data_IF_838325212631
#
_entry.id   IF_838325212631
#
_cell.length_a   1.000
_cell.length_b   1.000
_cell.length_c   1.000
_cell.angle_alpha   90.00
_cell.angle_beta   90.00
_cell.angle_gamma   90.00
#
_symmetry.space_group_name_H-M   'P 1'
#
loop_
_entity.id
_entity.type
_entity.pdbx_description
1 polymer ?
#
# COMPACT_ATOMS: atom_id res chain seq x y z
N UNK A 1 8.29 12.40 -18.87
CA UNK A 1 7.18 12.41 -20.25
C UNK A 1 7.86 12.31 -21.69
N UNK A 2 8.47 13.24 -22.14
CA UNK A 2 8.68 12.74 -23.12
C UNK A 2 8.92 11.31 -23.90
N UNK A 3 9.92 10.56 -23.22
CA UNK A 3 10.46 9.06 -23.46
C UNK A 3 8.93 8.23 -23.15
N UNK A 4 8.27 8.39 -22.47
CA UNK A 4 7.26 7.69 -22.34
C UNK A 4 5.73 8.16 -23.53
N UNK A 5 5.82 9.62 -23.75
CA UNK A 5 5.39 9.64 -24.82
C UNK A 5 5.87 9.11 -26.30
N UNK A 6 6.38 9.24 -26.47
CA UNK A 6 6.99 8.28 -27.71
C UNK A 6 6.77 6.50 -27.47
N UNK A 7 6.54 6.27 -26.83
CA UNK A 7 6.70 4.90 -26.73
C UNK A 7 4.91 4.59 -26.42
N UNK A 8 4.60 5.48 -26.28
CA UNK A 8 3.01 5.24 -25.85
C UNK A 8 2.02 5.64 -27.71
N UNK A 9 3.16 6.45 -28.49
CA UNK A 9 3.02 6.61 -29.70
C UNK A 9 1.89 8.11 -29.78
N UNK A 10 1.73 8.90 -29.06
CA UNK A 10 0.65 9.84 -28.53
C UNK A 10 2.21 11.01 -28.51
N UNK A 11 1.71 12.14 -28.84
CA UNK A 11 2.20 13.61 -28.27
C UNK A 11 2.60 13.84 -27.14
N UNK A 12 3.66 14.46 -27.04
CA UNK A 12 3.80 14.78 -25.35
C UNK A 12 3.38 15.97 -24.46
N UNK A 13 2.16 17.00 -25.87
CA UNK A 13 1.19 17.38 -25.03
C UNK A 13 -0.15 16.68 -24.73
N UNK A 14 -0.50 15.94 -25.51
CA UNK A 14 -1.82 14.89 -24.76
C UNK A 14 -1.29 14.21 -23.60
N UNK A 15 0.24 14.23 -22.97
CA UNK A 15 0.13 13.26 -21.62
C UNK A 15 0.10 14.55 -20.72
N UNK A 16 0.13 15.74 -21.06
CA UNK A 16 0.37 17.30 -20.20
C UNK A 16 -0.90 17.58 -20.09
N UNK A 17 -1.59 17.46 -20.96
CA UNK A 17 -3.07 17.78 -21.06
C UNK A 17 -3.48 16.81 -19.62
N UNK A 18 -3.34 15.42 -19.67
CA UNK A 18 -3.68 14.60 -18.62
C UNK A 18 -2.68 14.76 -17.32
N UNK A 19 -1.72 14.90 -17.21
CA UNK A 19 -0.91 15.14 -16.30
C UNK A 19 -0.23 15.98 -15.93
N UNK A 20 -0.45 17.53 -15.31
CA UNK A 20 0.38 18.17 -15.52
C UNK A 20 1.67 18.10 -15.31
N UNK A 21 2.46 17.52 -14.61
CA UNK A 21 3.81 17.18 -14.04
C UNK A 21 3.91 15.67 -13.97
N UNK A 22 5.28 14.90 -13.72
CA UNK A 22 5.85 13.71 -13.33
C UNK A 22 4.82 13.33 -12.20
N UNK A 23 5.20 14.06 -11.29
CA UNK A 23 4.37 13.54 -9.74
C UNK A 23 3.01 12.95 -9.88
N UNK A 24 2.33 14.02 -10.75
CA UNK A 24 0.91 14.07 -11.05
C UNK A 24 0.45 12.14 -11.52
N UNK A 25 1.53 12.31 -12.39
CA UNK A 25 1.35 10.79 -13.58
C UNK A 25 1.67 9.71 -12.23
N UNK A 26 2.62 9.83 -11.11
CA UNK A 26 3.43 9.08 -10.13
C UNK A 26 1.92 8.39 -9.44
N UNK A 27 1.35 9.27 -9.14
CA UNK A 27 0.11 9.64 -8.22
C UNK A 27 -0.70 8.44 -8.40
N UNK A 28 -1.38 9.35 -9.77
CA UNK A 28 -2.07 8.43 -10.43
C UNK A 28 -1.41 6.76 -10.81
N UNK A 29 -0.65 6.17 -11.41
CA UNK A 29 0.06 4.78 -11.65
C UNK A 29 -0.49 4.27 -10.14
N UNK A 30 0.14 4.74 -9.08
CA UNK A 30 0.32 4.62 -7.87
C UNK A 30 -1.84 4.64 -7.03
N UNK A 31 -1.92 4.97 -7.23
CA UNK A 31 -3.76 4.78 -6.98
C UNK A 31 -4.08 4.01 -8.04
N UNK A 32 -3.70 3.56 -9.08
CA UNK A 32 -3.95 2.24 -9.99
C UNK A 32 -3.66 1.19 -9.55
N UNK A 33 -2.31 1.00 -9.22
CA UNK A 33 -1.80 -0.33 -8.33
C UNK A 33 -2.48 -0.52 -7.22
N UNK A 34 -2.87 0.44 -6.79
CA UNK A 34 -3.38 0.03 -5.25
C UNK A 34 -5.22 0.31 -5.52
N UNK A 35 -5.72 0.08 -6.49
CA UNK A 35 -7.05 0.73 -6.81
C UNK A 35 -8.08 0.01 -5.56
N UNK A 36 -7.31 -1.33 -5.69
CA UNK A 36 -8.61 -2.32 -4.74
C UNK A 36 -8.33 -2.00 -3.46
N UNK A 37 -7.11 -1.24 -2.81
CA UNK A 37 -7.39 -0.77 -1.50
C UNK A 37 -7.90 0.54 -1.01
N UNK A 38 -7.42 1.45 -2.33
CA UNK A 38 -7.89 3.05 -2.22
C UNK A 38 -9.24 3.30 -2.79
N UNK A 39 -9.51 2.19 -3.39
CA UNK A 39 -10.46 2.60 -4.89
C UNK A 39 -10.30 3.14 -5.79
N UNK A 40 -11.19 3.26 -6.98
CA UNK A 40 -10.83 3.30 -8.25
C UNK A 40 -9.92 5.14 -8.60
N UNK A 41 -8.93 4.99 -9.50
CA UNK A 41 -8.55 6.45 -9.30
C UNK A 41 -9.54 7.73 -10.05
N UNK A 42 -9.68 8.82 -8.89
CA UNK A 42 -10.34 9.91 -9.46
C UNK A 42 -10.25 10.15 -10.63
N UNK A 43 -11.20 10.01 -11.89
CA UNK A 43 -10.85 10.31 -13.46
C UNK A 43 -10.31 11.74 -12.70
N UNK A 44 -9.62 12.25 -13.67
CA UNK A 44 -9.43 13.02 -14.43
C UNK A 44 -9.72 14.39 -15.37
N UNK A 45 -10.69 14.16 -15.87
CA UNK A 45 -11.91 14.89 -15.69
C UNK A 45 -12.46 15.54 -15.60
N UNK A 46 -11.84 16.83 -15.57
CA UNK A 46 -12.45 18.53 -14.13
C UNK A 46 -13.92 18.27 -14.44
N UNK A 47 -14.60 17.75 -15.10
CA UNK A 47 -15.98 17.89 -14.81
C UNK A 47 -16.74 16.79 -14.57
N UNK A 48 -16.34 15.44 -14.29
CA UNK A 48 -17.07 14.58 -13.27
C UNK A 48 -16.96 14.87 -12.39
N UNK A 49 -18.34 15.65 -11.52
CA UNK A 49 -18.28 15.08 -10.32
C UNK A 49 -18.49 13.73 -9.75
N UNK A 50 -17.53 13.31 -8.58
CA UNK A 50 -18.12 11.65 -7.98
C UNK A 50 -20.04 11.73 -8.02
N UNK A 51 -20.41 11.09 -8.79
CA UNK A 51 -21.86 10.87 -7.58
C UNK A 51 -21.89 10.20 -7.10
N UNK A 52 -23.16 10.52 -5.97
CA UNK A 52 -23.38 9.87 -4.82
C UNK A 52 -23.28 8.57 -4.57
N UNK A 53 -23.67 8.22 -5.70
CA UNK A 53 -24.05 6.17 -5.86
C UNK A 53 -22.18 5.98 -6.02
N UNK A 54 -21.17 6.28 -6.03
CA UNK A 54 -19.68 5.84 -5.97
C UNK A 54 -19.16 6.52 -4.83
N UNK A 55 -19.83 7.55 -3.46
CA UNK A 55 -19.16 7.19 -2.43
C UNK A 55 -20.38 6.65 -1.82
N UNK A 56 -21.11 6.25 -1.89
CA UNK A 56 -22.44 5.30 -0.86
C UNK A 56 -21.94 3.81 -1.48
N UNK A 57 -21.29 3.08 -2.35
CA UNK A 57 -20.93 2.01 -2.67
C UNK A 57 -19.69 2.04 -2.21
N UNK A 58 -18.81 3.00 -2.20
CA UNK A 58 -17.66 2.73 -0.89
C UNK A 58 -17.84 2.80 0.26
N UNK A 59 -19.03 3.37 0.41
CA UNK A 59 -19.52 3.20 2.01
C UNK A 59 -20.48 1.89 2.65
N UNK A 60 -20.95 1.21 1.31
CA UNK A 60 -21.60 0.02 1.47
C UNK A 60 -20.79 -1.23 1.42
N UNK A 61 -19.59 -1.50 1.17
CA UNK A 61 -18.43 -2.62 1.20
C UNK A 61 -17.86 -2.94 3.07
N UNK A 62 -17.98 -1.85 3.62
CA UNK A 62 -17.70 -1.87 4.99
C UNK A 62 -17.85 -2.56 6.48
N UNK A 63 -18.65 -3.36 6.18
CA UNK A 63 -19.32 -4.23 7.16
C UNK A 63 -18.61 -5.33 7.66
N UNK A 64 -17.34 -5.59 6.83
CA UNK A 64 -16.15 -6.54 7.59
C UNK A 64 -14.98 -5.77 7.18
N UNK A 65 -14.57 -5.29 8.50
CA UNK A 65 -13.38 -4.47 8.40
C UNK A 65 -11.91 -5.79 8.32
N UNK A 66 -11.49 -5.54 7.16
CA UNK A 66 -10.35 -6.29 6.85
C UNK A 66 -9.05 -6.60 7.98
N UNK A 67 -8.67 -7.24 8.06
CA UNK A 67 -7.58 -7.34 9.58
C UNK A 67 -6.26 -6.85 8.93
N UNK A 68 -5.62 -5.89 9.85
CA UNK A 68 -4.50 -5.25 9.32
C UNK A 68 -3.30 -6.14 8.94
N UNK A 69 -3.43 -7.44 9.39
CA UNK A 69 -2.52 -7.99 8.36
C UNK A 69 -2.67 -7.90 6.95
N UNK A 70 -3.80 -8.84 6.87
CA UNK A 70 -4.37 -9.06 5.42
C UNK A 70 -4.16 -7.97 4.74
N UNK A 71 -4.62 -6.33 5.32
CA UNK A 71 -4.57 -5.49 4.57
C UNK A 71 -3.43 -5.06 3.90
N UNK A 72 -2.33 -5.14 5.16
CA UNK A 72 -0.98 -4.64 4.63
C UNK A 72 -0.03 -6.42 3.74
N UNK A 73 -0.48 -7.36 4.11
CA UNK A 73 -0.13 -8.36 2.74
C UNK A 73 -0.80 -7.93 1.24
N UNK A 74 -2.19 -7.68 1.29
CA UNK A 74 -2.75 -6.84 0.07
C UNK A 74 -1.87 -5.87 -0.90
N UNK A 75 -1.45 -4.75 0.62
CA UNK A 75 -0.76 -3.67 -0.14
C UNK A 75 0.50 -4.21 -0.89
N UNK A 76 0.92 -4.86 -0.14
CA UNK A 76 2.45 -6.01 -0.50
C UNK A 76 2.11 -6.21 -1.83
N UNK A 77 1.59 -7.78 -1.67
CA UNK A 77 0.58 -8.09 -3.01
C UNK A 77 0.61 -7.37 -4.55
N UNK A 78 -0.23 -6.37 -4.20
CA UNK A 78 -0.46 -5.47 -5.04
C UNK A 78 0.68 -4.36 -5.46
N UNK A 79 1.67 -4.07 -4.99
CA UNK A 79 3.31 -3.88 -5.84
C UNK A 79 4.06 -4.03 -6.08
N UNK A 80 3.89 -5.40 -5.37
CA UNK A 80 4.80 -6.72 -6.40
C UNK A 80 4.29 -7.34 -7.28
N UNK A 81 3.10 -7.15 -7.96
CA UNK A 81 2.36 -7.23 -9.21
C UNK A 81 2.58 -6.60 -10.40
N UNK A 82 3.56 -5.48 -10.42
CA UNK A 82 4.15 -4.40 -11.20
C UNK A 82 5.49 -4.46 -11.01
N UNK A 83 6.49 -4.16 -12.26
CA UNK A 83 7.66 -3.90 -12.19
C UNK A 83 7.36 -2.84 -11.65
N UNK A 84 8.52 -2.67 -10.59
CA UNK A 84 9.13 -0.93 -9.69
C UNK A 84 7.89 -0.43 -8.96
N UNK A 85 6.83 -1.28 -8.92
CA UNK A 85 5.41 -1.12 -8.10
C UNK A 85 6.07 -0.11 -6.45
N UNK A 86 6.66 -1.12 -6.04
CA UNK A 86 6.94 -0.39 -4.55
C UNK A 86 7.65 0.72 -4.52
N UNK A 87 8.45 1.06 -5.67
CA UNK A 87 9.44 2.46 -5.79
C UNK A 87 8.32 3.30 -6.10
N UNK A 88 7.39 3.19 -7.52
CA UNK A 88 6.56 4.24 -7.83
C UNK A 88 5.57 4.53 -6.32
N UNK A 89 5.04 4.01 -5.35
CA UNK A 89 4.43 4.32 -4.35
C UNK A 89 4.51 4.85 -3.62
N UNK A 90 5.86 4.07 -2.76
CA UNK A 90 6.74 4.96 -2.14
C UNK A 90 7.33 7.00 -2.57
N UNK A 91 7.62 6.88 -3.95
CA UNK A 91 7.33 8.40 -4.89
C UNK A 91 6.33 9.05 -5.07
N UNK A 92 5.14 8.30 -4.79
CA UNK A 92 3.64 8.58 -4.49
C UNK A 92 3.44 9.14 -3.10
N UNK A 93 4.24 8.63 -2.26
CA UNK A 93 3.74 8.86 -0.57
C UNK A 93 4.60 10.48 -0.05
N UNK A 94 5.20 10.94 -1.23
CA UNK A 94 5.50 12.72 -1.30
C UNK A 94 4.55 13.57 -1.30
N UNK A 95 3.17 12.52 -1.72
CA UNK A 95 2.16 13.65 -1.45
C UNK A 95 1.24 12.74 -0.69
N UNK A 96 0.82 14.03 0.24
CA UNK A 96 0.35 13.77 1.02
C UNK A 96 -1.61 13.06 1.50
N UNK A 97 -1.83 12.88 0.25
CA UNK A 97 -2.96 12.54 -0.58
C UNK A 97 -2.95 11.26 0.10
N UNK A 98 -2.38 10.52 -0.87
CA UNK A 98 -1.86 8.50 -1.00
C UNK A 98 -1.54 8.14 0.81
N UNK A 99 -0.87 8.81 1.17
CA UNK A 99 -0.33 8.54 2.41
C UNK A 99 -1.66 8.29 3.35
N UNK A 100 -2.16 9.87 3.86
CA UNK A 100 -3.29 9.74 4.50
C UNK A 100 -4.31 9.12 4.19
N UNK A 101 -4.42 8.35 3.05
CA UNK A 101 -5.66 7.31 2.74
C UNK A 101 -5.41 6.24 3.12
N UNK A 102 -4.12 5.85 2.80
CA UNK A 102 -3.47 4.34 3.62
C UNK A 102 -3.18 4.24 4.65
N UNK A 103 -2.54 5.29 5.53
CA UNK A 103 -2.92 5.06 6.88
C UNK A 103 -4.22 5.27 7.44
N UNK A 104 -5.23 6.43 7.21
CA UNK A 104 -6.76 6.26 7.18
C UNK A 104 -7.32 4.79 7.29
N UNK A 105 -7.23 3.87 5.96
CA UNK A 105 -7.24 2.49 6.05
C UNK A 105 -6.66 1.66 7.47
N UNK A 106 -5.87 1.87 7.37
CA UNK A 106 -4.84 0.84 8.13
C UNK A 106 -5.05 0.91 9.62
N UNK A 107 -5.65 2.52 10.18
CA UNK A 107 -5.66 2.58 11.17
C UNK A 107 -7.53 2.50 11.21
N UNK A 108 -8.15 2.42 10.71
CA UNK A 108 -9.96 1.90 11.01
C UNK A 108 -9.36 0.54 10.92
N UNK A 109 -9.08 -0.42 10.21
CA UNK A 109 -8.09 -1.86 10.37
C UNK A 109 -8.00 -2.41 11.96
N UNK A 110 -7.02 -1.22 12.52
CA UNK A 110 -6.46 -1.44 13.94
C UNK A 110 -7.78 -1.12 14.85
N UNK A 111 -8.70 -0.09 14.57
CA UNK A 111 -9.57 0.65 15.36
C UNK A 111 -10.22 -0.89 15.58
N UNK A 112 -10.92 -1.38 14.52
CA UNK A 112 -11.83 -2.59 14.74
C UNK A 112 -11.02 -3.72 15.24
N UNK A 113 -9.85 -4.24 14.73
CA UNK A 113 -9.15 -5.44 15.41
C UNK A 113 -9.38 -5.39 16.82
N UNK A 114 -8.77 -4.25 17.34
CA UNK A 114 -8.20 -3.73 19.04
C UNK A 114 -10.14 -3.30 19.60
N UNK A 115 -10.65 -3.19 18.85
CA UNK A 115 -12.47 -2.91 19.66
C UNK A 115 -13.20 -4.22 19.93
N UNK A 116 -12.49 -5.20 19.17
CA UNK A 116 -13.29 -6.62 19.26
C UNK A 116 -12.84 -7.35 20.56
N UNK A 117 -11.79 -7.62 20.61
CA UNK A 117 -10.53 -7.99 21.97
C UNK A 117 -11.30 -7.46 23.54
N UNK A 118 -12.01 -6.66 23.43
CA UNK A 118 -11.85 -6.22 24.21
C UNK A 118 -13.27 -5.61 25.10
N UNK A 119 -13.53 -6.81 26.51
CA UNK A 119 -13.86 -6.92 27.58
C UNK A 119 -13.63 -5.68 28.31
N UNK A 120 -12.36 -4.86 28.01
CA UNK A 120 -11.72 -3.67 28.93
C UNK A 120 -12.21 -2.55 28.61
N UNK A 121 -12.56 -1.83 29.65
CA UNK A 121 -12.85 -0.25 29.77
C UNK A 121 -12.28 1.15 29.11
N UNK A 122 -11.09 0.65 28.14
CA UNK A 122 -10.28 1.56 28.19
C UNK A 122 -10.23 1.43 26.32
N UNK A 123 -10.51 2.37 25.75
CA UNK A 123 -10.34 2.29 23.94
C UNK A 123 -8.74 2.53 23.77
N UNK A 124 -8.53 2.35 23.06
CA UNK A 124 -6.91 2.90 22.83
C UNK A 124 -6.94 4.57 22.25
N UNK A 125 -5.66 4.58 22.80
CA UNK A 125 -5.81 6.47 22.19
C UNK A 125 -5.76 6.16 20.72
N UNK A 126 -6.39 7.44 20.54
CA UNK A 126 -6.68 7.78 18.78
C UNK A 126 -4.69 8.21 18.23
N UNK A 127 -3.90 8.65 19.15
CA UNK A 127 -2.59 8.71 18.82
C UNK A 127 -1.84 7.87 18.41
N UNK A 128 -2.22 6.64 19.52
CA UNK A 128 -1.34 5.21 19.63
C UNK A 128 -1.44 4.87 17.94
N UNK A 129 -2.77 4.51 17.68
CA UNK A 129 -3.11 3.92 16.54
C UNK A 129 -2.69 4.79 14.86
N UNK A 130 -2.79 5.75 15.21
CA UNK A 130 -2.07 7.17 14.34
C UNK A 130 -0.46 6.42 14.33
N UNK A 131 -0.39 6.36 15.10
CA UNK A 131 1.41 5.85 14.97
C UNK A 131 1.88 4.63 14.86
N UNK A 132 0.60 3.33 14.96
CA UNK A 132 0.92 2.41 14.91
C UNK A 132 0.34 2.29 13.24
N UNK A 133 -0.29 2.70 12.77
CA UNK A 133 -0.77 3.12 11.58
C UNK A 133 0.37 3.40 10.10
N UNK A 134 1.33 4.58 10.95
CA UNK A 134 2.52 5.43 10.24
C UNK A 134 3.61 4.26 10.26
N UNK A 135 3.53 3.11 11.84
CA UNK A 135 4.57 2.01 11.36
C UNK A 135 4.20 1.04 11.10
N UNK A 136 3.39 0.74 10.69
CA UNK A 136 2.57 -0.61 9.39
C UNK A 136 2.83 0.02 7.81
N UNK A 137 2.98 1.10 8.07
CA UNK A 137 2.87 1.31 6.60
C UNK A 137 4.15 1.89 5.78
N UNK A 138 4.77 2.16 6.76
CA UNK A 138 6.79 2.05 6.57
C UNK A 138 7.01 0.99 6.71
N UNK A 139 6.21 -0.46 7.41
CA UNK A 139 7.61 -1.59 7.30
C UNK A 139 7.06 -2.12 6.14
N UNK A 140 5.86 -2.34 5.85
CA UNK A 140 5.38 -2.90 4.33
C UNK A 140 5.71 -1.94 3.21
N UNK A 141 6.36 -0.55 3.20
CA UNK A 141 7.25 -0.13 2.51
C UNK A 141 8.58 -0.54 1.97
N UNK A 142 9.15 -0.55 3.17
CA UNK A 142 10.85 -1.16 3.71
C UNK A 142 10.57 -2.25 2.79
N UNK A 143 10.07 -3.24 3.93
CA UNK A 143 9.62 -4.76 3.29
C UNK A 143 10.20 -4.88 2.26
N UNK A 144 8.96 -4.47 0.95
CA UNK A 144 7.81 -5.11 -0.39
C UNK A 144 9.55 -3.96 -1.31
N UNK A 145 9.75 -3.10 -1.43
CA UNK A 145 10.80 -2.27 -1.81
C UNK A 145 12.06 -3.27 -1.66
N UNK A 146 12.64 -3.45 -0.95
CA UNK A 146 13.63 -4.29 -0.46
C UNK A 146 13.41 -5.89 -1.15
N UNK A 147 12.80 -6.55 -0.67
CA UNK A 147 11.89 -7.83 -1.38
C UNK A 147 12.35 -7.70 -3.13
N UNK A 148 11.37 -6.27 -3.72
CA UNK A 148 11.60 -6.44 -4.96
C UNK A 148 12.66 -5.97 -5.61
N UNK A 149 13.11 -5.25 -5.31
CA UNK A 149 14.90 -5.00 -5.49
C UNK A 149 15.96 -6.19 -5.24
N UNK A 150 15.77 -6.75 -4.33
CA UNK A 150 16.36 -8.09 -4.12
C UNK A 150 16.30 -8.96 -5.19
N UNK A 151 14.79 -9.39 -5.49
CA UNK A 151 14.51 -10.39 -6.63
C UNK A 151 14.73 -9.41 -7.89
N UNK A 152 14.44 -8.15 -8.11
CA UNK A 152 15.05 -7.96 -9.39
C UNK A 152 16.74 -8.30 -9.58
N UNK A 153 17.35 -7.89 -9.13
CA UNK A 153 18.64 -8.33 -8.53
C UNK A 153 19.42 -9.78 -9.13
N UNK A 154 18.37 -10.72 -8.47
CA UNK A 154 18.73 -12.09 -8.69
C UNK A 154 18.55 -12.34 -9.92
N UNK A 155 17.54 -11.61 -10.73
CA UNK A 155 16.64 -12.01 -12.02
C UNK A 155 17.87 -11.35 -13.10
N UNK A 156 18.48 -10.07 -12.83
CA UNK A 156 19.68 -9.44 -13.93
C UNK A 156 20.75 -9.79 -13.85
N UNK A 157 21.19 -11.12 -12.19
CA UNK A 157 22.23 -11.53 -12.22
C UNK A 157 22.69 -12.73 -13.04
N UNK A 158 21.24 -13.60 -13.12
CA UNK A 158 21.51 -14.89 -13.48
C UNK A 158 20.33 -15.06 -14.54
N UNK A 159 21.25 -14.71 -15.98
CA UNK A 159 19.80 -14.99 -16.77
C UNK A 159 19.32 -16.19 -17.39
N UNK A 160 19.00 -16.85 -17.76
CA UNK A 160 18.59 -17.91 -18.02
C UNK A 160 19.03 -18.87 -17.24
N UNK A 161 19.76 -19.22 -16.18
CA UNK A 161 20.26 -20.32 -15.58
C UNK A 161 18.59 -21.01 -15.11
N UNK A 162 19.05 -22.71 -15.61
CA UNK A 162 18.17 -23.18 -15.36
C UNK A 162 17.69 -23.05 -13.49
N UNK A 163 18.57 -23.53 -12.78
CA UNK A 163 18.53 -22.70 -11.47
C UNK A 163 17.46 -21.53 -10.49
N UNK A 164 17.64 -20.71 -11.78
CA UNK A 164 17.11 -19.07 -11.32
C UNK A 164 15.46 -19.01 -10.69
N UNK A 165 14.56 -20.05 -11.23
CA UNK A 165 13.27 -19.97 -10.69
C UNK A 165 12.74 -20.89 -9.36
N UNK A 166 13.49 -21.57 -9.06
CA UNK A 166 13.96 -21.73 -7.63
C UNK A 166 14.46 -21.47 -6.50
N UNK A 167 15.45 -20.56 -7.31
CA UNK A 167 16.33 -19.31 -5.97
C UNK A 167 14.90 -18.56 -5.75
N UNK A 168 14.28 -17.74 -6.85
CA UNK A 168 13.85 -16.67 -6.64
C UNK A 168 12.40 -17.48 -5.29
N UNK A 169 11.77 -18.34 -6.40
CA UNK A 169 10.85 -18.68 -5.10
C UNK A 169 11.20 -19.24 -4.00
N UNK A 170 12.21 -19.73 -3.48
CA UNK A 170 12.74 -19.81 -2.14
C UNK A 170 13.16 -18.18 -1.34
N UNK A 171 13.35 -17.38 -2.30
CA UNK A 171 13.74 -16.47 -2.01
C UNK A 171 12.70 -14.72 -1.55
N UNK A 172 11.49 -15.70 -2.58
CA UNK A 172 9.99 -14.29 -2.45
C UNK A 172 9.82 -16.08 -1.09
N UNK A 173 9.96 -17.09 -0.59
CA UNK A 173 9.18 -17.14 0.59
C UNK A 173 9.95 -16.70 1.36
N UNK A 174 10.78 -17.00 1.44
CA UNK A 174 11.51 -15.82 2.80
C UNK A 174 11.58 -14.82 3.28
N UNK A 175 10.99 -13.81 2.11
CA UNK A 175 10.26 -12.43 2.04
C UNK A 175 8.98 -12.62 2.96
N UNK A 176 8.38 -13.36 2.13
CA UNK A 176 6.68 -13.81 3.00
C UNK A 176 7.04 -14.10 4.41
N UNK A 177 7.62 -14.78 4.64
CA UNK A 177 7.51 -15.09 6.18
C UNK A 177 7.98 -14.05 7.19
N UNK A 178 9.15 -13.35 6.25
CA UNK A 178 10.22 -12.39 7.26
C UNK A 178 9.36 -10.97 7.31
N UNK A 179 8.25 -10.74 6.56
CA UNK A 179 7.05 -9.65 6.43
C UNK A 179 6.07 -10.25 7.14
N UNK A 180 5.45 -11.64 7.70
CA UNK A 180 4.18 -11.66 8.29
C UNK A 180 4.81 -11.94 9.78
N UNK A 181 5.70 -12.46 10.19
CA UNK A 181 6.22 -11.76 11.41
C UNK A 181 6.48 -10.70 11.72
N UNK A 182 7.15 -9.67 10.83
CA UNK A 182 7.33 -8.38 10.72
C UNK A 182 6.19 -7.54 11.44
N UNK A 183 4.65 -7.86 10.67
CA UNK A 183 3.74 -7.56 11.02
C UNK A 183 3.34 -7.59 12.03
N UNK A 184 3.06 -9.16 12.52
CA UNK A 184 3.08 -9.67 13.97
C UNK A 184 3.53 -9.51 15.41
N UNK A 185 5.11 -9.18 15.04
CA UNK A 185 5.75 -8.10 15.69
C UNK A 185 5.24 -6.84 15.87
N UNK A 186 4.62 -6.12 15.42
CA UNK A 186 4.67 -4.63 15.51
C UNK A 186 3.38 -4.69 15.84
N UNK A 187 2.25 -5.67 15.63
CA UNK A 187 0.79 -5.67 15.80
C UNK A 187 0.55 -5.85 17.60
N UNK A 188 1.50 -7.03 17.87
CA UNK A 188 1.95 -7.42 19.28
C UNK A 188 2.22 -6.70 20.32
N UNK A 189 3.24 -5.79 19.38
CA UNK A 189 3.70 -4.18 20.00
C UNK A 189 3.18 -3.38 20.56
N UNK A 190 1.76 -3.53 19.80
CA UNK A 190 0.74 -2.22 19.73
C UNK A 190 0.03 -2.64 20.46
N UNK A 191 -0.69 -3.84 20.84
CA UNK A 191 -1.05 -4.94 21.72
C UNK A 191 -1.05 -4.63 23.18
N UNK A 192 0.44 -4.59 23.28
CA UNK A 192 1.22 -4.90 24.47
C UNK A 192 0.63 -3.33 25.06
N UNK A 193 1.37 -2.48 24.41
CA UNK A 193 1.67 -0.87 24.86
C UNK A 193 0.42 -0.16 24.93
N UNK A 194 -1.17 -0.67 24.45
CA UNK A 194 -2.58 -0.60 24.78
C UNK A 194 -2.56 -1.20 26.35
N UNK A 195 -1.82 -2.27 26.67
CA UNK A 195 -2.70 -2.97 27.49
C UNK A 195 -2.06 -2.08 28.90
N UNK A 196 -0.74 -1.50 28.24
CA UNK A 196 0.02 -0.85 29.82
C UNK A 196 -0.34 0.45 29.85
N UNK A 197 -0.91 0.61 28.95
CA UNK A 197 -1.39 2.34 29.33
C UNK A 197 -2.58 2.93 30.04
N UNK A 198 -3.40 1.11 30.55
CA UNK A 198 -4.39 1.49 31.52
C UNK A 198 -3.98 1.55 32.88
N UNK A 199 -2.61 1.34 33.03
CA UNK A 199 -2.24 1.38 34.57
C UNK A 199 -1.54 2.77 35.27
#
# INVERSE_FOLDING_TARGET
MRRLAKRLHVAPGALYWHFPNKQALISAISQFILSEVVGPPIPLDKDAEPTKADADEAASTREDAVPPAELCATIRTLMLAHRDGAELVNAALSDNGLRETLEGHITRALVHSFSKDTEATSHPSQPLLETGATTLLHFVMGATMNEQSALQLMRDTNPGGADVDEKLTTASNAFQITFENGIEIILNGLATTMGTASL
#
